data_IF_499241394751
#
_entry.id   IF_499241394751
#
_cell.length_a   1.000
_cell.length_b   1.000
_cell.length_c   1.000
_cell.angle_alpha   90.00
_cell.angle_beta   90.00
_cell.angle_gamma   90.00
#
_symmetry.space_group_name_H-M   'P 1'
#
loop_
_entity.id
_entity.type
_entity.pdbx_description
1 polymer ?
#
# COMPACT_ATOMS: atom_id res chain seq x y z
N UNK A 1 14.90 -6.82 -9.73
CA UNK A 1 14.93 -7.77 -8.45
C UNK A 1 14.38 -8.93 -9.10
N UNK A 2 14.77 -9.82 -8.10
CA UNK A 2 14.34 -11.22 -8.73
C UNK A 2 14.54 -11.79 -7.01
N UNK A 3 13.26 -12.35 -6.52
CA UNK A 3 13.12 -12.79 -5.35
C UNK A 3 12.18 -14.17 -5.40
N UNK A 4 11.55 -14.46 -3.74
CA UNK A 4 10.52 -15.74 -3.69
C UNK A 4 9.40 -15.18 -4.64
N UNK A 5 8.84 -16.23 -5.10
CA UNK A 5 7.02 -15.75 -6.10
C UNK A 5 7.35 -15.07 -7.19
N UNK A 6 9.05 -14.76 -8.05
CA UNK A 6 9.27 -14.04 -9.21
C UNK A 6 9.63 -15.21 -9.91
N UNK A 7 8.92 -15.19 -11.07
CA UNK A 7 9.86 -16.51 -12.02
C UNK A 7 11.28 -15.93 -12.84
N UNK A 8 10.63 -14.39 -12.94
CA UNK A 8 11.55 -13.49 -14.04
C UNK A 8 11.96 -12.42 -13.47
N UNK A 9 12.86 -11.90 -13.65
CA UNK A 9 13.98 -10.28 -12.75
C UNK A 9 12.62 -9.34 -13.65
N UNK A 10 12.00 -8.47 -12.50
CA UNK A 10 10.64 -7.57 -12.79
C UNK A 10 11.77 -6.29 -12.47
N UNK A 11 11.55 -5.28 -13.30
CA UNK A 11 12.85 -3.67 -13.17
C UNK A 11 11.57 -2.51 -13.52
N UNK A 12 11.36 -1.77 -12.97
CA UNK A 12 10.61 -0.37 -12.94
C UNK A 12 10.70 0.34 -11.95
N UNK A 13 10.54 1.91 -12.48
CA UNK A 13 10.30 3.31 -11.11
C UNK A 13 9.44 2.83 -11.09
N UNK A 14 8.93 3.98 -9.86
CA UNK A 14 7.96 5.22 -9.15
C UNK A 14 8.51 6.45 -9.12
N UNK A 15 7.81 7.13 -9.39
CA UNK A 15 7.89 8.32 -9.51
C UNK A 15 7.47 9.24 -8.33
N UNK A 16 7.88 10.75 -7.80
CA UNK A 16 7.41 11.12 -6.92
C UNK A 16 6.14 11.81 -7.24
N UNK A 17 4.85 11.46 -6.63
CA UNK A 17 3.98 12.07 -6.80
C UNK A 17 2.49 11.24 -8.10
N UNK A 18 3.32 10.35 -8.15
CA UNK A 18 2.71 9.28 -9.21
C UNK A 18 1.74 8.18 -8.38
N UNK A 19 0.93 7.69 -8.35
CA UNK A 19 -0.02 6.49 -8.52
C UNK A 19 0.56 5.29 -9.71
N UNK A 20 1.32 4.40 -8.95
CA UNK A 20 1.61 2.93 -9.90
C UNK A 20 0.90 2.02 -9.51
N UNK A 21 -0.10 1.84 -10.49
CA UNK A 21 -0.89 0.58 -10.62
C UNK A 21 -0.34 -0.88 -10.60
N UNK A 22 -0.17 -2.22 -9.95
CA UNK A 22 0.04 -3.23 -10.23
C UNK A 22 -1.08 -4.06 -10.14
N UNK A 23 -1.30 -4.81 -11.51
CA UNK A 23 -2.81 -5.44 -11.48
C UNK A 23 -1.54 -6.97 -12.11
N UNK A 24 -2.53 -8.12 -11.70
CA UNK A 24 -2.52 -9.60 -12.38
C UNK A 24 -2.84 -10.45 -11.27
N UNK A 25 -3.41 -11.46 -12.01
CA UNK A 25 -4.44 -12.19 -11.21
C UNK A 25 -3.56 -12.96 -10.00
N UNK A 26 -4.40 -13.65 -9.11
CA UNK A 26 -3.95 -14.61 -8.24
C UNK A 26 -2.80 -15.59 -8.26
N UNK A 27 -1.82 -15.37 -7.71
CA UNK A 27 -0.30 -16.33 -7.93
C UNK A 27 0.56 -15.31 -9.33
N UNK A 28 -0.12 -14.39 -9.38
CA UNK A 28 1.07 -13.34 -10.35
C UNK A 28 2.20 -12.59 -9.68
N UNK A 29 2.64 -12.94 -8.39
CA UNK A 29 3.36 -12.47 -7.83
C UNK A 29 3.82 -11.46 -7.29
N UNK A 30 2.60 -10.62 -6.99
CA UNK A 30 2.17 -9.01 -6.76
C UNK A 30 2.46 -9.02 -5.45
N UNK A 31 1.89 -10.29 -4.03
CA UNK A 31 2.15 -10.30 -2.76
C UNK A 31 3.55 -10.42 -2.43
N UNK A 32 4.65 -11.11 -3.22
CA UNK A 32 6.14 -11.34 -2.72
C UNK A 32 6.74 -10.31 -3.24
N UNK A 33 6.01 -9.47 -4.85
CA UNK A 33 6.85 -7.87 -4.63
C UNK A 33 6.53 -7.36 -3.80
N UNK A 34 5.76 -7.07 -3.17
CA UNK A 34 5.44 -5.99 -2.16
C UNK A 34 6.07 -6.40 -0.88
N UNK A 35 6.20 -7.99 -0.47
CA UNK A 35 7.29 -8.24 0.85
C UNK A 35 8.63 -7.84 0.58
N UNK A 36 8.94 -8.17 -0.62
CA UNK A 36 10.41 -7.89 -0.87
C UNK A 36 10.67 -5.95 -0.93
N UNK A 37 9.63 -5.43 -1.59
CA UNK A 37 9.72 -3.61 -1.50
C UNK A 37 9.27 -3.33 0.38
N UNK A 38 8.79 -3.71 1.19
CA UNK A 38 8.80 -3.88 2.18
C UNK A 38 9.71 -4.43 2.95
N UNK A 39 10.65 -5.12 2.86
CA UNK A 39 11.76 -5.73 3.53
C UNK A 39 11.10 -6.36 4.46
N UNK A 40 9.89 -7.10 4.09
CA UNK A 40 9.51 -8.19 4.94
C UNK A 40 9.89 -9.53 4.11
N UNK A 41 10.47 -9.31 2.98
CA UNK A 41 11.50 -10.61 2.49
C UNK A 41 12.39 -9.78 1.20
N UNK A 42 14.23 -10.72 1.62
CA UNK A 42 14.82 -10.61 1.16
C UNK A 42 14.74 -10.93 -0.48
N UNK A 43 14.99 -9.86 -1.64
CA UNK A 43 15.32 -10.71 -2.65
C UNK A 43 16.60 -10.93 -3.27
N UNK A 44 16.49 -12.09 -3.84
CA UNK A 44 17.60 -13.01 -4.53
C UNK A 44 18.34 -12.26 -5.20
N UNK A 45 18.36 -11.34 -6.15
CA UNK A 45 18.93 -10.50 -7.41
C UNK A 45 18.70 -9.32 -6.92
N UNK A 46 19.16 -8.59 -8.19
CA UNK A 46 18.81 -7.25 -8.19
C UNK A 46 19.26 -6.05 -7.44
N UNK A 47 18.53 -4.40 -7.76
CA UNK A 47 18.49 -3.56 -6.72
C UNK A 47 17.79 -2.81 -6.56
N UNK A 48 16.95 -2.27 -5.14
CA UNK A 48 16.51 -1.57 -4.92
C UNK A 48 17.31 0.19 -4.74
N UNK A 49 16.39 1.10 -5.75
CA UNK A 49 16.94 2.60 -5.29
C UNK A 49 15.88 3.37 -4.57
N UNK A 50 16.30 4.10 -3.79
CA UNK A 50 15.24 5.57 -3.30
C UNK A 50 15.98 6.49 -3.47
N UNK A 51 15.00 7.21 -4.42
CA UNK A 51 16.00 8.55 -4.57
C UNK A 51 17.95 8.87 -5.28
N UNK A 52 17.72 7.50 -5.86
CA UNK A 52 19.13 7.76 -6.54
C UNK A 52 20.12 6.96 -5.11
N UNK A 53 19.67 6.46 -4.40
CA UNK A 53 20.16 5.86 -3.60
C UNK A 53 20.18 4.28 -3.12
N UNK A 54 21.03 3.16 -3.74
CA UNK A 54 20.68 1.54 -3.02
C UNK A 54 20.29 1.76 -1.97
N UNK A 55 19.16 1.33 -1.68
CA UNK A 55 18.70 0.67 -0.38
C UNK A 55 19.30 -1.02 -0.36
N UNK A 56 19.47 -1.46 1.44
CA UNK A 56 19.33 -3.00 1.30
C UNK A 56 18.41 -3.19 2.51
N UNK A 57 17.13 -3.69 1.88
CA UNK A 57 16.41 -4.49 3.36
C UNK A 57 16.50 -5.35 3.55
N UNK A 58 16.93 -5.53 5.25
CA UNK A 58 17.23 -6.60 5.93
C UNK A 58 16.17 -7.15 6.86
N UNK A 59 15.17 -6.35 7.33
CA UNK A 59 13.98 -6.49 7.69
C UNK A 59 12.91 -4.94 7.59
N UNK A 60 11.81 -5.02 7.77
CA UNK A 60 10.67 -4.20 7.58
C UNK A 60 11.04 -2.79 8.50
N UNK A 61 12.08 -3.02 9.10
CA UNK A 61 12.23 -1.92 9.99
C UNK A 61 13.17 -0.66 8.69
N UNK A 62 14.16 -1.27 8.42
CA UNK A 62 14.75 -0.59 7.00
C UNK A 62 14.29 0.19 6.18
N UNK A 63 13.40 -0.63 5.87
CA UNK A 63 11.96 -0.03 4.54
C UNK A 63 11.17 1.44 5.33
N UNK A 64 10.85 1.08 6.90
CA UNK A 64 10.24 2.28 7.67
C UNK A 64 11.23 3.06 7.67
N UNK A 65 12.13 2.98 8.16
CA UNK A 65 13.40 3.90 8.19
C UNK A 65 13.59 4.41 6.76
N UNK A 66 14.02 3.90 5.69
CA UNK A 66 13.50 4.47 4.16
C UNK A 66 12.72 5.28 3.82
N UNK A 67 11.59 5.48 5.39
CA UNK A 67 10.14 6.22 4.27
C UNK A 67 9.27 5.13 3.41
N UNK A 68 9.65 4.34 3.40
CA UNK A 68 9.01 3.10 2.93
C UNK A 68 7.62 2.12 3.60
N UNK A 69 6.51 2.75 3.85
CA UNK A 69 5.09 2.14 4.11
C UNK A 69 4.43 0.85 3.63
N UNK A 70 4.14 -0.02 3.89
CA UNK A 70 2.93 -0.32 3.49
C UNK A 70 1.90 -0.68 4.26
N UNK A 71 0.32 -0.40 3.88
CA UNK A 71 -0.45 -1.09 4.20
C UNK A 71 -1.11 -2.66 3.89
N UNK A 72 -0.83 -3.79 4.32
CA UNK A 72 -1.40 -4.97 4.28
C UNK A 72 -2.58 -5.43 3.45
N UNK A 73 -2.88 -6.51 2.78
CA UNK A 73 -4.04 -6.53 2.30
C UNK A 73 -5.08 -7.51 3.75
N UNK A 74 -4.58 -8.07 4.19
CA UNK A 74 -5.64 -8.37 5.48
C UNK A 74 -5.32 -7.77 6.94
N UNK A 75 -6.14 -6.23 6.59
CA UNK A 75 -6.45 -5.17 7.82
C UNK A 75 -6.47 -5.98 8.73
N UNK A 76 -7.43 -7.16 9.13
CA UNK A 76 -7.99 -7.31 10.07
C UNK A 76 -7.09 -8.27 10.88
N UNK A 77 -6.47 -8.61 10.06
CA UNK A 77 -5.06 -9.63 10.94
C UNK A 77 -3.46 -8.96 10.76
N UNK A 78 -3.39 -8.51 9.83
CA UNK A 78 -2.24 -7.38 10.00
C UNK A 78 -1.62 -6.12 10.42
N UNK A 79 -3.09 -5.37 9.45
CA UNK A 79 -3.30 -3.76 9.50
C UNK A 79 -3.67 -2.81 11.02
N UNK A 80 -4.59 -3.91 12.15
CA UNK A 80 -4.90 -3.18 12.82
C UNK A 80 -4.35 -3.66 14.28
N UNK A 81 -4.55 -3.24 15.06
CA UNK A 81 -4.59 -4.28 17.02
C UNK A 81 -5.85 -3.90 17.20
N UNK A 82 -7.11 -5.30 17.40
CA UNK A 82 -8.55 -4.94 16.78
C UNK A 82 -8.85 -4.39 18.63
N UNK A 83 -8.02 -4.97 19.28
CA UNK A 83 -8.96 -4.43 21.00
C UNK A 83 -8.22 -3.23 21.17
N UNK A 84 -7.42 -2.41 20.65
CA UNK A 84 -6.82 -1.50 20.84
C UNK A 84 -7.47 -0.13 20.58
N UNK A 85 -7.71 0.87 21.03
CA UNK A 85 -8.45 2.16 20.49
C UNK A 85 -7.76 2.66 19.03
N UNK A 86 -8.84 3.39 18.51
CA UNK A 86 -8.28 4.05 17.12
C UNK A 86 -7.11 4.75 17.75
N UNK A 87 -6.93 5.96 18.51
CA UNK A 87 -5.74 6.23 19.43
C UNK A 87 -4.52 6.02 19.13
N UNK A 88 -4.55 4.55 19.90
CA UNK A 88 -3.41 3.44 19.45
C UNK A 88 -2.87 3.04 17.86
N UNK A 89 -3.68 2.73 17.69
CA UNK A 89 -3.74 2.13 16.18
C UNK A 89 -3.23 3.79 14.86
N UNK A 90 -3.50 4.61 15.85
CA UNK A 90 -3.14 6.01 15.04
C UNK A 90 -1.40 6.15 15.22
N UNK A 91 -1.60 6.63 16.58
CA UNK A 91 0.09 6.99 17.09
C UNK A 91 1.19 5.42 17.40
N UNK A 92 0.62 4.44 17.21
CA UNK A 92 1.91 2.78 17.38
C UNK A 92 3.30 3.27 17.16
N UNK A 93 3.18 3.40 15.22
CA UNK A 93 4.42 3.43 14.97
C UNK A 93 5.50 4.98 14.80
N UNK A 94 4.46 6.03 15.07
CA UNK A 94 4.96 7.43 15.54
C UNK A 94 6.00 7.11 16.87
N UNK A 95 5.32 6.72 17.78
CA UNK A 95 5.49 6.74 19.39
C UNK A 95 7.16 6.08 19.32
N UNK A 96 7.39 6.26 18.71
CA UNK A 96 9.63 5.59 18.56
C UNK A 96 10.08 7.14 18.49
N UNK A 97 9.57 7.78 17.40
CA UNK A 97 10.45 9.00 16.93
C UNK A 97 9.59 10.32 18.10
N UNK A 98 8.98 10.01 19.02
CA UNK A 98 8.25 10.60 19.90
C UNK A 98 8.40 10.55 21.33
N UNK A 99 9.18 9.75 21.66
CA UNK A 99 9.20 9.22 23.28
C UNK A 99 10.56 9.78 23.52
N UNK A 100 10.34 10.17 25.32
CA UNK A 100 11.02 11.06 25.98
C UNK A 100 12.29 10.22 26.35
N UNK A 101 13.57 10.06 26.55
CA UNK A 101 14.57 9.03 26.71
C UNK A 101 14.01 7.30 26.28
N UNK A 102 13.60 7.06 25.09
CA UNK A 102 13.27 5.97 24.85
C UNK A 102 11.92 5.35 25.30
N UNK A 103 11.36 5.47 26.43
CA UNK A 103 10.31 5.31 26.95
C UNK A 103 9.04 5.50 27.84
N UNK A 104 9.12 6.95 27.74
CA UNK A 104 8.79 7.40 28.35
C UNK A 104 7.40 8.53 27.04
N UNK A 105 5.98 7.61 27.35
CA UNK A 105 5.08 8.44 26.39
C UNK A 105 4.56 9.71 26.65
N UNK A 106 4.65 10.56 25.50
CA UNK A 106 4.36 11.94 25.65
C UNK A 106 2.42 11.74 25.51
N UNK A 107 1.79 11.73 26.46
CA UNK A 107 0.23 11.72 26.26
C UNK A 107 -0.72 12.89 25.72
N UNK A 108 0.24 14.01 25.77
CA UNK A 108 0.04 15.05 25.75
C UNK A 108 -0.05 15.23 23.83
N UNK A 109 1.12 14.91 23.49
CA UNK A 109 1.35 14.01 21.88
C UNK A 109 0.47 13.28 21.25
N UNK A 110 0.69 12.22 22.30
CA UNK A 110 -0.52 11.20 21.53
C UNK A 110 -2.18 11.66 21.30
N UNK A 111 -2.53 12.43 21.91
CA UNK A 111 -4.10 12.69 22.15
C UNK A 111 -4.29 13.70 20.98
N UNK A 112 -2.98 14.92 20.52
CA UNK A 112 -2.99 15.64 19.56
C UNK A 112 -3.18 15.19 18.30
N UNK A 113 -1.87 14.32 18.36
CA UNK A 113 -1.76 13.61 16.94
C UNK A 113 -2.79 12.88 16.49
N UNK A 114 -3.45 11.79 17.50
CA UNK A 114 -4.65 11.36 17.05
C UNK A 114 -6.15 12.14 16.89
N UNK A 115 -6.23 13.16 17.51
CA UNK A 115 -7.39 13.93 16.50
C UNK A 115 -7.05 14.61 15.65
N UNK A 116 -5.64 15.04 15.18
CA UNK A 116 -5.62 15.55 13.99
C UNK A 116 -5.50 14.57 12.95
N UNK A 117 -4.90 13.38 12.84
CA UNK A 117 -4.85 12.40 11.85
C UNK A 117 -6.96 11.91 11.90
N UNK A 118 -7.38 11.82 12.77
CA UNK A 118 -8.68 11.44 13.30
C UNK A 118 -9.42 12.67 12.01
N UNK A 119 -9.40 13.70 11.83
CA UNK A 119 -9.42 14.93 11.12
C UNK A 119 -9.56 14.79 9.85
N UNK A 120 -8.01 14.65 9.72
CA UNK A 120 -7.32 14.54 8.66
C UNK A 120 -7.79 13.75 7.58
N UNK A 121 -8.01 12.67 8.20
CA UNK A 121 -8.73 11.26 7.36
C UNK A 121 -10.24 10.79 7.32
N UNK A 122 -11.06 11.98 8.40
CA UNK A 122 -12.13 11.96 8.23
C UNK A 122 -12.79 10.64 8.74
N UNK A 123 -12.02 9.94 9.60
CA UNK A 123 -12.23 9.29 10.50
C UNK A 123 -13.88 8.90 11.26
N UNK A 124 -14.88 8.44 10.80
CA UNK A 124 -16.49 8.03 11.52
C UNK A 124 -15.90 7.51 12.83
N UNK A 125 -15.56 8.24 14.38
CA UNK A 125 -15.35 7.29 15.49
C UNK A 125 -16.10 8.05 16.39
N UNK A 126 -16.55 7.45 18.01
CA UNK A 126 -17.38 8.69 18.21
C UNK A 126 -16.28 9.15 19.84
N UNK A 127 -14.95 8.66 19.71
CA UNK A 127 -13.71 9.24 20.35
C UNK A 127 -12.72 8.75 19.66
N UNK A 128 -11.18 9.05 19.97
CA UNK A 128 -10.43 8.47 19.59
C UNK A 128 -10.23 7.23 21.15
N UNK A 129 -10.45 6.98 21.83
CA UNK A 129 -10.61 5.79 22.99
C UNK A 129 -11.36 4.40 22.39
N UNK A 130 -12.23 4.50 21.44
CA UNK A 130 -13.48 3.59 20.72
C UNK A 130 -12.29 2.68 20.16
N UNK A 131 -12.76 1.47 20.68
CA UNK A 131 -12.07 0.24 20.32
C UNK A 131 -11.97 -0.14 18.54
N UNK A 132 -11.18 0.20 17.72
CA UNK A 132 -10.75 0.28 16.16
C UNK A 132 -11.82 -0.55 15.89
N UNK A 133 -12.18 -2.43 15.99
CA UNK A 133 -12.95 -3.49 15.72
C UNK A 133 -14.24 -3.13 15.40
N UNK A 134 -14.53 -1.91 16.44
CA UNK A 134 -15.88 -1.69 16.45
C UNK A 134 -16.35 -0.21 14.95
N UNK A 135 -15.36 0.26 14.45
CA UNK A 135 -15.75 0.81 13.46
C UNK A 135 -15.92 0.41 12.15
N UNK A 136 -16.40 0.51 11.12
CA UNK A 136 -16.55 0.19 9.56
C UNK A 136 -15.14 -0.15 9.21
N UNK A 137 -15.07 -1.20 8.03
CA UNK A 137 -13.86 -1.11 7.26
C UNK A 137 -13.07 0.16 6.59
N UNK A 138 -14.11 0.73 5.99
CA UNK A 138 -13.81 1.83 5.44
C UNK A 138 -12.89 3.21 6.97
N UNK A 139 -13.41 3.43 8.07
CA UNK A 139 -13.01 3.85 8.61
C UNK A 139 -11.46 3.26 9.92
N UNK A 140 -12.08 1.83 9.22
CA UNK A 140 -10.46 1.31 10.08
C UNK A 140 -9.32 1.54 9.01
N UNK A 141 -9.53 1.66 7.42
CA UNK A 141 -8.82 1.87 6.73
C UNK A 141 -7.97 2.89 6.55
N UNK A 142 -9.23 4.21 7.02
CA UNK A 142 -8.27 5.44 7.04
C UNK A 142 -7.68 5.64 8.28
N UNK A 143 -8.53 5.01 9.66
CA UNK A 143 -7.16 4.77 10.91
C UNK A 143 -5.55 4.48 10.18
N UNK A 144 -5.82 3.05 9.65
CA UNK A 144 -4.13 3.16 9.31
C UNK A 144 -3.86 3.96 8.37
N UNK A 145 -4.40 4.32 7.50
CA UNK A 145 -3.57 5.72 6.80
C UNK A 145 -3.33 6.36 7.38
N UNK A 146 -3.93 7.29 8.34
CA UNK A 146 -3.34 7.81 9.69
C UNK A 146 -2.34 7.73 10.53
N UNK A 147 -1.93 6.30 10.39
CA UNK A 147 -0.92 6.00 11.58
C UNK A 147 0.45 6.26 10.27
N UNK A 148 0.26 6.04 9.57
CA UNK A 148 1.31 6.03 8.33
C UNK A 148 1.80 7.96 8.20
N UNK A 149 1.15 8.16 8.35
CA UNK A 149 0.39 10.05 8.41
C UNK A 149 1.38 10.76 9.13
N UNK A 150 1.41 10.16 10.49
CA UNK A 150 2.09 10.57 11.15
C UNK A 150 4.05 10.32 11.64
N UNK A 151 4.57 9.45 10.34
CA UNK A 151 5.59 9.07 9.45
C UNK A 151 6.36 9.87 8.87
N UNK A 152 7.64 10.03 8.68
CA UNK A 152 7.95 10.43 7.43
C UNK A 152 7.81 9.21 6.22
N UNK A 153 6.97 10.03 5.18
CA UNK A 153 6.59 8.77 4.16
C UNK A 153 7.17 9.29 2.42
N UNK A 154 7.81 8.51 2.05
CA UNK A 154 8.15 8.76 0.61
C UNK A 154 7.42 8.17 -0.48
N UNK A 155 7.66 6.51 0.05
CA UNK A 155 6.70 5.57 -0.56
C UNK A 155 5.41 4.98 -0.09
N UNK A 156 4.33 4.83 -0.36
CA UNK A 156 3.01 3.81 0.45
C UNK A 156 2.85 2.53 -0.63
N UNK A 157 3.23 1.69 -0.18
CA UNK A 157 2.96 0.29 -0.68
C UNK A 157 1.06 -0.08 -0.38
N UNK A 158 0.15 -0.28 -1.01
CA UNK A 158 -1.36 -0.40 -0.79
C UNK A 158 -1.59 -1.48 -1.17
N UNK A 159 -1.89 -2.78 -0.22
CA UNK A 159 -2.17 -4.19 -1.15
C UNK A 159 -3.66 -3.70 -0.85
N UNK A 160 -4.62 -4.21 -1.74
CA UNK A 160 -5.70 -4.65 -1.88
C UNK A 160 -6.53 -3.18 -1.04
N UNK A 161 -6.23 -1.75 -1.17
CA UNK A 161 -6.78 -0.60 -0.36
C UNK A 161 -8.27 -1.29 0.28
N UNK A 162 -8.94 -1.18 -1.07
CA UNK A 162 -10.32 -1.57 -0.63
C UNK A 162 -11.05 -2.53 -0.39
N UNK A 163 -10.75 -3.54 0.06
CA UNK A 163 -11.15 -4.96 0.40
C UNK A 163 -11.77 -4.63 1.49
N UNK A 164 -12.83 -5.63 1.67
CA UNK A 164 -13.89 -5.47 2.92
C UNK A 164 -14.64 -3.98 2.73
N UNK A 165 -14.11 -3.24 1.74
CA UNK A 165 -14.52 -1.42 1.95
C UNK A 165 -15.96 -1.89 1.51
N UNK A 166 -17.14 -1.07 1.87
CA UNK A 166 -18.53 -0.60 1.45
C UNK A 166 -17.93 0.36 -0.04
N UNK A 167 -19.08 0.15 -0.84
CA UNK A 167 -18.94 1.01 -2.19
C UNK A 167 -18.70 1.78 -2.30
N UNK A 168 -19.48 2.52 -1.43
CA UNK A 168 -19.82 4.05 -0.99
C UNK A 168 -18.71 4.70 -0.38
N UNK A 169 -17.87 3.83 0.27
CA UNK A 169 -16.47 4.49 1.07
C UNK A 169 -15.22 4.27 0.96
N UNK A 170 -15.05 3.21 -0.62
CA UNK A 170 -14.24 3.27 -1.90
C UNK A 170 -13.86 4.64 -1.97
N UNK A 171 -14.67 5.64 -2.81
CA UNK A 171 -14.42 7.13 -3.46
C UNK A 171 -13.64 7.30 -1.67
N UNK A 172 -13.76 7.39 -0.97
CA UNK A 172 -12.84 8.52 0.29
C UNK A 172 -11.65 7.96 0.07
N UNK A 173 -11.53 6.94 0.15
CA UNK A 173 -10.06 6.18 0.08
C UNK A 173 -9.22 6.46 -0.71
N UNK A 174 -9.79 6.16 -1.80
CA UNK A 174 -9.63 7.02 -3.53
C UNK A 174 -9.27 8.18 -3.49
N UNK A 175 -9.68 9.24 -2.45
CA UNK A 175 -9.44 10.96 -2.46
C UNK A 175 -8.36 10.88 -1.61
N UNK A 176 -8.42 10.13 -0.45
CA UNK A 176 -7.09 10.02 0.41
C UNK A 176 -6.10 9.61 -0.73
N UNK A 177 -5.96 8.70 -0.92
CA UNK A 177 -4.48 8.06 -2.21
C UNK A 177 -4.34 9.36 -2.87
N UNK A 178 -5.26 9.72 -4.01
CA UNK A 178 -4.76 10.97 -4.73
C UNK A 178 -4.18 11.89 -4.16
N UNK A 179 -4.65 12.75 -2.60
CA UNK A 179 -4.25 13.76 -2.08
C UNK A 179 -2.55 13.66 -1.52
N UNK A 180 -2.68 12.11 -1.06
CA UNK A 180 -0.83 11.68 -0.91
C UNK A 180 -0.34 11.79 -1.89
N UNK A 181 -0.64 10.86 -3.20
CA UNK A 181 0.22 11.33 -4.60
C UNK A 181 0.36 12.90 -4.92
N UNK A 182 -0.87 13.65 -4.57
CA UNK A 182 -0.35 15.31 -4.99
C UNK A 182 0.38 15.84 -3.99
N UNK A 183 0.53 15.37 -2.88
CA UNK A 183 1.39 16.25 -1.97
C UNK A 183 2.99 15.26 -1.81
N UNK A 184 3.29 14.81 -3.43
CA UNK A 184 4.83 14.49 -3.42
C UNK A 184 5.15 13.13 -3.08
N UNK A 185 4.26 12.27 -2.47
CA UNK A 185 4.19 10.87 -2.00
C UNK A 185 4.08 10.24 -3.71
N UNK A 186 4.98 8.57 -3.33
CA UNK A 186 4.76 7.55 -4.60
C UNK A 186 4.15 6.92 -3.83
N UNK A 187 2.93 6.29 -4.58
CA UNK A 187 2.24 5.00 -4.28
C UNK A 187 1.75 4.09 -5.71
N UNK A 188 2.33 2.97 -4.32
CA UNK A 188 2.08 1.22 -5.71
C UNK A 188 1.02 1.10 -4.82
N UNK A 189 -0.12 0.59 -6.02
CA UNK A 189 -1.46 0.10 -5.29
C UNK A 189 -1.48 -1.46 -6.15
N UNK A 190 -1.63 -2.43 -5.39
CA UNK A 190 -2.07 -3.35 -5.81
C UNK A 190 -3.91 -3.59 -5.48
N UNK A 191 -4.30 -4.08 -6.70
CA UNK A 191 -5.58 -4.23 -6.79
C UNK A 191 -5.83 -5.89 -7.81
N UNK A 192 -6.57 -6.55 -7.37
CA UNK A 192 -7.14 -7.28 -8.04
C UNK A 192 -8.62 -6.93 -8.74
N UNK A 193 -9.03 -5.49 -8.45
CA UNK A 193 -10.62 -5.24 -8.91
C UNK A 193 -10.05 -4.87 -10.19
N UNK A 194 -10.16 -4.43 -11.10
CA UNK A 194 -9.70 -3.85 -12.48
C UNK A 194 -10.15 -2.16 -12.38
N UNK A 195 -11.77 -2.01 -12.04
CA UNK A 195 -12.26 -1.12 -12.42
C UNK A 195 -11.26 0.27 -11.11
N UNK A 196 -10.89 -0.79 -9.68
CA UNK A 196 -10.07 0.28 -8.97
C UNK A 196 -9.07 0.33 -9.30
N UNK A 197 -7.91 -0.40 -10.14
CA UNK A 197 -7.02 0.10 -10.51
C UNK A 197 -6.48 0.83 -11.59
N UNK A 198 -7.55 0.58 -12.56
CA UNK A 198 -7.50 1.83 -13.53
C UNK A 198 -8.02 3.31 -13.51
N UNK A 199 -9.15 2.80 -11.83
CA UNK A 199 -9.24 4.24 -11.51
C UNK A 199 -8.65 5.27 -11.36
N UNK A 200 -7.31 5.12 -10.47
CA UNK A 200 -6.72 5.57 -9.41
C UNK A 200 -5.29 5.70 -9.95
N UNK A 201 -5.05 5.00 -10.57
CA UNK A 201 -3.73 4.52 -11.57
C UNK A 201 -3.00 5.59 -12.66
N UNK A 202 -1.95 6.35 -12.61
CA UNK A 202 -1.31 6.95 -13.41
C UNK A 202 -1.10 5.93 -14.78
N UNK A 203 -0.24 5.26 -13.88
CA UNK A 203 0.17 4.21 -15.23
C UNK A 203 -0.02 2.35 -14.40
N UNK A 204 -0.08 1.52 -15.19
CA UNK A 204 -0.17 0.24 -14.59
C UNK A 204 0.65 -0.81 -15.19
N UNK A 205 1.37 -1.80 -14.15
CA UNK A 205 2.35 -2.71 -14.18
C UNK A 205 1.34 -3.91 -14.29
N UNK A 206 1.37 -4.51 -15.41
CA UNK A 206 0.84 -6.22 -15.41
C UNK A 206 2.36 -6.93 -15.04
N UNK A 207 1.33 -8.04 -13.74
CA UNK A 207 2.40 -8.98 -13.58
C UNK A 207 1.02 -10.51 -13.90
N UNK A 208 2.15 -11.09 -14.40
CA UNK A 208 1.73 -12.55 -14.84
C UNK A 208 2.87 -13.87 -14.28
N UNK A 209 1.95 -14.83 -13.88
CA UNK A 209 3.25 -16.15 -13.43
C UNK A 209 4.13 -15.59 -12.63
N UNK A 210 4.70 -14.96 -12.14
CA UNK A 210 5.98 -13.95 -11.47
C UNK A 210 6.69 -13.30 -12.41
N UNK A 211 6.43 -13.08 -13.44
CA UNK A 211 7.16 -12.12 -14.15
C UNK A 211 6.49 -10.52 -14.83
N UNK A 212 6.98 -10.04 -15.37
CA UNK A 212 6.33 -8.20 -15.42
C UNK A 212 6.02 -8.64 -17.08
N UNK A 213 4.67 -8.58 -17.68
CA UNK A 213 4.39 -8.70 -18.68
C UNK A 213 4.07 -7.55 -19.78
N UNK A 214 3.58 -6.41 -18.99
CA UNK A 214 3.70 -5.06 -19.84
C UNK A 214 3.58 -4.16 -18.80
N UNK A 215 3.48 -2.84 -19.44
CA UNK A 215 2.85 -1.38 -18.37
C UNK A 215 2.06 -1.05 -19.40
N UNK A 216 1.32 -0.47 -18.95
CA UNK A 216 -0.21 0.70 -19.91
C UNK A 216 0.08 1.83 -19.30
N UNK A 217 -0.07 2.86 -20.11
CA UNK A 217 -0.64 4.06 -19.66
C UNK A 217 -2.17 4.33 -19.17
N UNK A 218 -2.48 5.41 -18.49
CA UNK A 218 -3.72 5.48 -18.28
C UNK A 218 -4.81 5.26 -18.82
N UNK A 219 -4.00 5.93 -20.46
CA UNK A 219 -5.02 6.00 -21.79
C UNK A 219 -5.16 4.80 -22.71
N UNK A 220 -4.06 3.91 -22.02
CA UNK A 220 -3.97 2.63 -22.74
C UNK A 220 -4.53 1.05 -21.81
N UNK A 221 -4.88 1.75 -20.61
CA UNK A 221 -5.54 0.76 -19.51
C UNK A 221 -6.99 0.34 -19.79
N UNK A 222 -7.38 -0.05 -21.01
CA UNK A 222 -8.77 -1.14 -20.70
C UNK A 222 -8.82 -2.09 -20.31
N UNK A 223 -9.63 -2.69 -19.99
CA UNK A 223 -10.30 -3.58 -19.42
C UNK A 223 -9.48 -4.88 -20.20
N UNK A 224 -9.78 -4.92 -21.84
CA UNK A 224 -9.16 -5.93 -22.56
C UNK A 224 -7.77 -6.08 -22.26
N UNK A 225 -7.08 -4.88 -22.68
CA UNK A 225 -5.88 -4.56 -22.47
C UNK A 225 -4.65 -5.63 -21.32
N UNK A 226 -5.58 -5.28 -20.35
CA UNK A 226 -5.43 -5.35 -18.86
C UNK A 226 -5.14 -6.93 -18.97
N UNK A 227 -6.55 -7.31 -18.79
CA UNK A 227 -6.39 -9.49 -19.14
C UNK A 227 -5.58 -9.64 -20.13
N UNK A 228 -5.67 -9.15 -21.39
CA UNK A 228 -4.42 -9.84 -22.17
C UNK A 228 -3.20 -10.03 -21.66
N UNK A 229 -2.79 -8.98 -20.73
CA UNK A 229 -1.06 -8.90 -20.45
C UNK A 229 -1.41 -9.93 -19.28
N UNK A 230 -2.53 -10.05 -18.50
CA UNK A 230 -2.42 -10.72 -16.93
C UNK A 230 -2.83 -12.39 -17.77
N UNK A 231 -3.26 -12.69 -18.62
CA UNK A 231 -3.60 -14.23 -19.08
C UNK A 231 -2.41 -15.03 -19.50
N UNK A 232 -1.79 -16.16 -19.20
CA UNK A 232 -0.76 -16.96 -19.56
C UNK A 232 -0.72 -17.27 -21.06
N UNK A 233 0.51 -17.08 -21.68
CA UNK A 233 0.35 -17.23 -23.25
C UNK A 233 -0.42 -18.47 -23.78
N UNK A 234 -0.16 -19.49 -22.89
CA UNK A 234 -0.88 -21.06 -23.58
C UNK A 234 -2.40 -20.88 -23.41
N UNK A 235 -3.29 -19.34 -22.93
CA UNK A 235 -4.78 -19.68 -23.49
C UNK A 235 -5.17 -18.80 -23.99
N UNK A 236 -4.56 -18.03 -24.85
CA UNK A 236 -4.75 -16.96 -25.72
C UNK A 236 -4.89 -17.60 -27.22
N UNK A 237 -4.60 -18.65 -27.68
CA UNK A 237 -4.69 -19.46 -28.40
C UNK A 237 -5.48 -20.24 -29.03
N UNK A 238 -6.61 -20.40 -27.65
CA UNK A 238 -7.44 -21.20 -27.28
C UNK A 238 -9.06 -20.88 -27.82
N UNK A 239 -9.05 -19.13 -27.75
CA UNK A 239 -10.21 -18.93 -27.24
C UNK A 239 -10.44 -17.91 -29.18
N UNK A 240 -9.14 -18.19 -29.96
CA UNK A 240 -8.75 -17.81 -31.51
C UNK A 240 -8.99 -18.64 -32.27
N UNK A 241 -9.77 -20.08 -32.21
CA UNK A 241 -10.23 -21.09 -32.92
C UNK A 241 -11.80 -21.66 -33.02
#
# INVERSE_FOLDING_TARGET
MLGPGLREPVSFDAHKGEILGLFGLVGAGRTELFRMLSGLERNTAGRLELRGHELKLRSPRDAIAAGILLCPEDRKKEGIMPLSSVAENINISARGAHSTFGCLLRGLWEKGNADQQIKALKVKTPNAAQKIMYLSGGNQQKAILGRWLSMPMKVLLLDEPTRGIDIGAKAEIYQIIHNLAESGIAVIVVSSDLMEVMGISDRILVLCEGAMRGELSRDEANESNLLQLALPRHRADSVAN
#
